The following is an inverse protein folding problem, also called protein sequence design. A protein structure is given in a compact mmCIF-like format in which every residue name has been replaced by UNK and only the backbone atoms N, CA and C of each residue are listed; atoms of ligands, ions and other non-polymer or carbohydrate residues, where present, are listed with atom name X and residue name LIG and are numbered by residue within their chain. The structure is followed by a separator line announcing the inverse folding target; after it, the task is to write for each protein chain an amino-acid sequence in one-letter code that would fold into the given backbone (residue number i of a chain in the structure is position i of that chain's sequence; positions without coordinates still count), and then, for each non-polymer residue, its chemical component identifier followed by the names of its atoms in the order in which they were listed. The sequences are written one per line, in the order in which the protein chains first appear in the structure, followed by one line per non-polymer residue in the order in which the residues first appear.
data_IF_342866513625
#
_entry.id   IF_342866513625
#
_cell.length_a   1.000
_cell.length_b   1.000
_cell.length_c   1.000
_cell.angle_alpha   90.00
_cell.angle_beta   90.00
_cell.angle_gamma   90.00
#
_symmetry.space_group_name_H-M   'P 1'
#
loop_
_entity.id
_entity.type
_entity.pdbx_description
1 polymer ?
#
# COMPACT_ATOMS: atom_id res chain seq x y z
N UNK A 1 -51.52 0.77 48.46
CA UNK A 1 -51.81 2.14 48.24
C UNK A 1 -51.22 2.80 47.59
N UNK A 2 -51.68 3.97 46.53
CA UNK A 2 -50.76 5.10 45.87
C UNK A 2 -50.20 4.19 44.67
N UNK A 3 -50.71 4.85 43.34
CA UNK A 3 -50.02 4.84 42.11
C UNK A 3 -50.11 5.64 41.30
N UNK A 4 -49.89 5.74 39.88
CA UNK A 4 -49.98 6.66 39.37
C UNK A 4 -48.51 7.83 38.76
N UNK A 5 -47.58 7.36 37.83
CA UNK A 5 -48.30 8.51 36.40
C UNK A 5 -47.27 7.93 35.16
N UNK A 6 -48.11 8.69 33.95
CA UNK A 6 -47.33 7.65 32.69
C UNK A 6 -46.94 8.68 31.36
N UNK A 7 -46.07 8.61 30.51
CA UNK A 7 -45.89 9.12 29.47
C UNK A 7 -45.36 10.33 28.98
N UNK A 8 -44.96 10.71 27.80
CA UNK A 8 -43.92 10.34 26.69
C UNK A 8 -42.66 10.78 25.71
N UNK A 9 -42.34 9.82 24.75
CA UNK A 9 -41.20 10.20 24.04
C UNK A 9 -40.46 11.59 23.67
N UNK A 10 -39.47 11.55 22.58
CA UNK A 10 -38.92 10.63 21.65
C UNK A 10 -37.11 10.42 21.29
N UNK A 11 -36.89 10.64 20.10
CA UNK A 11 -35.49 9.64 19.29
C UNK A 11 -34.63 10.39 19.07
N UNK A 12 -33.51 9.48 18.40
CA UNK A 12 -32.24 10.12 17.77
C UNK A 12 -30.93 10.01 17.94
N UNK A 13 -30.47 9.26 17.67
CA UNK A 13 -29.02 10.00 17.79
C UNK A 13 -28.23 9.06 15.93
N UNK A 14 -28.48 10.09 15.36
CA UNK A 14 -27.81 9.86 13.85
C UNK A 14 -26.37 9.08 13.83
N UNK A 15 -26.19 8.16 13.00
CA UNK A 15 -24.60 8.35 12.06
C UNK A 15 -23.58 8.39 12.75
N UNK A 16 -22.46 7.28 12.67
CA UNK A 16 -21.48 7.96 11.92
C UNK A 16 -20.98 6.42 11.09
N UNK A 17 -20.72 6.59 9.60
CA UNK A 17 -20.26 4.95 9.03
C UNK A 17 -19.09 4.66 9.44
N UNK A 18 -19.35 3.36 9.68
CA UNK A 18 -17.91 2.21 9.87
C UNK A 18 -16.92 2.47 8.81
N UNK A 19 -15.99 3.21 9.46
CA UNK A 19 -14.74 3.25 8.64
C UNK A 19 -14.21 1.74 8.59
N UNK A 20 -13.81 1.51 7.31
CA UNK A 20 -13.24 -0.10 7.66
C UNK A 20 -12.18 -0.03 7.81
N UNK A 21 -12.28 -0.62 8.79
CA UNK A 21 -10.90 -1.36 9.44
C UNK A 21 -9.65 -2.01 8.71
N UNK A 22 -9.26 -1.62 7.88
CA UNK A 22 -7.76 -2.38 7.83
C UNK A 22 -7.40 -3.53 9.13
N UNK A 23 -7.63 -4.34 8.87
CA UNK A 23 -7.10 -5.24 9.51
C UNK A 23 -5.25 -5.53 9.74
N UNK A 24 -4.56 -4.79 10.68
CA UNK A 24 -3.52 -4.64 10.69
C UNK A 24 -3.47 -6.18 11.95
N UNK A 25 -2.27 -7.03 11.63
CA UNK A 25 -1.83 -8.17 11.98
C UNK A 25 -2.10 -8.07 13.65
N UNK A 26 -2.71 -8.91 14.02
CA UNK A 26 -3.74 -9.47 15.23
C UNK A 26 -2.68 -8.87 16.18
N UNK A 27 -3.39 -8.50 17.36
CA UNK A 27 -3.27 -7.27 18.53
C UNK A 27 -1.56 -7.10 18.73
N UNK A 28 -1.01 -6.40 18.27
CA UNK A 28 0.81 -5.99 19.00
C UNK A 28 0.73 -5.06 19.45
N UNK A 29 0.87 -4.97 20.68
CA UNK A 29 1.41 -4.08 21.99
C UNK A 29 2.14 -2.65 21.64
N UNK A 30 1.80 -1.76 21.77
CA UNK A 30 2.81 -0.76 21.42
C UNK A 30 4.48 -1.12 21.39
N UNK A 31 5.00 -1.58 22.18
CA UNK A 31 6.84 -2.03 21.83
C UNK A 31 6.58 -2.77 21.15
N UNK A 32 5.85 -3.95 20.76
CA UNK A 32 5.86 -4.66 19.25
C UNK A 32 6.28 -4.06 17.79
N UNK A 33 4.79 -3.16 18.32
CA UNK A 33 4.73 -1.96 16.86
C UNK A 33 5.99 -0.95 16.58
N UNK A 34 6.65 -0.34 18.22
CA UNK A 34 8.07 0.41 18.04
C UNK A 34 9.41 -0.21 17.87
N UNK A 35 9.64 -1.58 18.01
CA UNK A 35 10.21 -2.38 17.21
C UNK A 35 10.33 -2.72 15.88
N UNK A 36 9.12 -3.30 15.65
CA UNK A 36 8.89 -3.41 13.97
C UNK A 36 9.29 -2.11 13.42
N UNK A 37 8.79 -1.19 13.84
CA UNK A 37 8.90 0.16 12.49
C UNK A 37 10.32 0.52 12.69
N UNK A 38 11.19 0.89 14.33
CA UNK A 38 12.70 0.36 14.21
C UNK A 38 13.30 -0.47 12.97
N UNK A 39 13.09 -1.31 13.43
CA UNK A 39 13.53 -2.61 12.51
C UNK A 39 13.53 -1.96 10.63
N UNK A 40 12.29 -1.66 10.57
CA UNK A 40 12.13 -1.26 9.25
C UNK A 40 13.16 -0.17 9.19
N UNK A 41 13.23 0.57 9.57
CA UNK A 41 13.88 2.09 9.55
C UNK A 41 15.76 1.67 9.34
N UNK A 42 16.17 0.29 9.47
CA UNK A 42 17.60 -0.14 9.23
C UNK A 42 17.94 -0.79 8.47
N UNK A 43 16.80 -1.13 7.27
CA UNK A 43 17.03 -1.88 6.16
C UNK A 43 17.27 -0.85 5.15
N UNK A 44 18.65 -1.32 4.37
CA UNK A 44 18.87 -0.65 3.46
C UNK A 44 18.14 -0.74 2.01
N UNK A 45 18.29 -0.08 1.34
CA UNK A 45 17.39 0.06 -0.13
C UNK A 45 18.07 -0.39 -1.28
N UNK A 46 19.04 -1.52 -1.11
CA UNK A 46 20.29 -2.35 -1.83
C UNK A 46 20.47 -3.10 -1.55
N UNK A 47 21.03 -4.53 -2.64
CA UNK A 47 21.32 -5.56 -2.32
C UNK A 47 23.46 -5.19 -2.10
N UNK A 48 24.00 -5.72 -0.90
CA UNK A 48 23.59 -7.15 -0.01
C UNK A 48 22.66 -7.21 1.07
N UNK A 49 22.37 -6.10 1.21
CA UNK A 49 20.96 -6.07 2.43
C UNK A 49 22.14 -6.16 3.85
N UNK A 50 20.98 -5.86 4.92
CA UNK A 50 21.62 -6.22 6.00
C UNK A 50 21.11 -7.32 7.05
N UNK A 51 21.85 -8.38 7.67
CA UNK A 51 21.84 -9.32 8.22
C UNK A 51 20.97 -9.38 9.42
N UNK A 52 19.96 -10.27 9.42
CA UNK A 52 19.50 -10.69 11.09
C UNK A 52 20.28 -10.34 12.17
N UNK A 53 21.70 -10.80 12.14
CA UNK A 53 22.55 -10.23 13.37
C UNK A 53 22.88 -9.14 13.06
N UNK A 54 23.79 -8.45 12.36
CA UNK A 54 23.42 -6.91 12.59
C UNK A 54 22.08 -5.97 12.99
N UNK A 55 20.95 -6.39 12.29
CA UNK A 55 19.58 -5.76 12.56
C UNK A 55 19.42 -5.84 14.35
N UNK A 56 20.19 -7.32 15.12
CA UNK A 56 20.06 -7.38 16.45
C UNK A 56 20.43 -6.40 17.41
N UNK A 57 21.59 -6.22 16.94
CA UNK A 57 22.80 -5.27 17.00
C UNK A 57 22.37 -3.82 17.30
N UNK A 58 21.95 -3.63 16.12
CA UNK A 58 21.19 -2.12 15.48
C UNK A 58 20.23 -1.93 16.30
N UNK A 59 19.11 -2.69 16.49
CA UNK A 59 17.73 -2.76 17.68
C UNK A 59 18.14 -2.60 18.85
N UNK A 60 19.22 -3.24 19.23
CA UNK A 60 20.39 -2.59 20.52
C UNK A 60 20.57 -1.41 21.13
N UNK A 61 21.22 -0.58 19.66
CA UNK A 61 22.14 0.37 20.14
C UNK A 61 20.75 1.58 20.23
N UNK A 62 19.55 1.06 19.61
CA UNK A 62 18.31 1.56 19.51
C UNK A 62 17.48 1.75 20.91
N UNK A 63 17.86 0.64 21.80
CA UNK A 63 17.59 0.59 22.70
C UNK A 63 16.35 -0.53 23.11
N UNK A 64 16.35 -1.55 21.94
CA UNK A 64 15.47 -2.68 21.83
C UNK A 64 16.25 -3.97 22.14
N UNK A 65 16.31 -4.89 23.18
CA UNK A 65 16.75 -5.72 23.27
C UNK A 65 15.67 -6.72 23.44
N UNK A 66 16.70 -7.26 21.84
CA UNK A 66 15.40 -8.29 21.07
C UNK A 66 16.75 -9.89 20.36
N UNK A 67 16.43 -10.61 20.04
CA UNK A 67 16.56 -11.74 19.31
C UNK A 67 17.00 -12.35 18.36
N UNK A 68 17.97 -12.93 17.60
CA UNK A 68 17.70 -13.13 16.19
C UNK A 68 16.39 -13.75 15.65
N UNK A 69 16.12 -14.63 17.01
CA UNK A 69 15.35 -15.09 16.24
C UNK A 69 13.59 -14.19 15.65
N UNK A 70 13.37 -13.39 16.97
CA UNK A 70 12.15 -11.93 17.03
C UNK A 70 12.79 -11.63 15.65
N UNK A 71 13.72 -11.17 15.39
CA UNK A 71 13.90 -10.15 14.07
C UNK A 71 13.86 -10.90 12.88
N UNK A 72 13.88 -12.35 12.89
CA UNK A 72 13.51 -12.78 12.00
C UNK A 72 12.27 -12.99 11.84
N UNK A 73 11.41 -13.47 12.33
CA UNK A 73 9.94 -13.59 12.67
C UNK A 73 9.54 -12.37 12.29
N UNK A 74 9.90 -11.41 13.24
CA UNK A 74 8.93 -9.68 12.87
C UNK A 74 9.61 -9.53 10.97
N UNK A 75 10.45 -9.64 10.72
CA UNK A 75 11.14 -9.18 9.01
C UNK A 75 10.02 -9.94 8.05
N UNK A 76 9.58 -11.92 8.84
CA UNK A 76 8.82 -12.43 7.93
C UNK A 76 7.53 -12.28 7.63
N UNK A 77 7.08 -11.60 9.21
CA UNK A 77 6.01 -10.69 9.34
C UNK A 77 5.46 -9.76 8.11
N UNK A 78 6.76 -8.70 8.16
CA UNK A 78 7.03 -7.61 7.67
C UNK A 78 6.66 -7.37 5.61
N UNK A 79 7.30 -8.23 5.43
CA UNK A 79 7.73 -9.05 3.56
C UNK A 79 6.59 -9.55 3.03
N UNK A 80 5.01 -10.46 4.32
CA UNK A 80 4.03 -10.02 3.67
C UNK A 80 3.05 -8.58 3.54
N UNK A 81 3.52 -7.66 4.28
CA UNK A 81 2.83 -5.91 3.64
C UNK A 81 3.68 -5.10 2.58
N UNK A 82 5.02 -5.21 3.40
CA UNK A 82 6.02 -4.48 2.55
C UNK A 82 7.00 -4.86 1.36
N UNK A 83 7.35 -4.37 0.20
CA UNK A 83 8.09 -5.05 -0.56
C UNK A 83 9.94 -5.25 -0.01
N UNK A 84 9.98 -6.43 0.84
CA UNK A 84 11.04 -6.91 1.44
C UNK A 84 11.23 -8.08 0.45
N UNK A 85 13.07 -7.55 0.45
CA UNK A 85 13.58 -9.12 -0.11
C UNK A 85 14.57 -9.57 0.52
N UNK A 86 14.71 -10.89 0.59
CA UNK A 86 15.83 -11.83 1.50
C UNK A 86 17.09 -12.24 0.62
N UNK A 87 18.01 -11.39 0.57
CA UNK A 87 19.15 -12.17 -0.73
C UNK A 87 19.38 -13.17 -0.21
N UNK A 88 19.49 -14.34 -1.12
CA UNK A 88 19.66 -15.63 -0.60
C UNK A 88 21.03 -16.18 -1.41
N UNK A 89 21.61 -14.95 -2.29
CA UNK A 89 22.90 -15.39 -3.05
C UNK A 89 24.16 -15.19 -2.38
N UNK A 90 23.95 -15.26 -0.80
CA UNK A 90 25.02 -15.16 -0.15
C UNK A 90 25.02 -14.99 1.07
N UNK A 91 25.90 -16.44 1.72
CA UNK A 91 25.68 -16.29 3.27
C UNK A 91 26.77 -15.04 3.81
N UNK A 92 25.81 -14.39 4.61
CA UNK A 92 25.36 -14.01 5.58
C UNK A 92 23.83 -13.68 4.94
N UNK A 93 22.72 -14.07 4.95
CA UNK A 93 21.54 -13.84 4.05
C UNK A 93 21.26 -12.26 4.41
N UNK A 94 20.98 -11.27 3.86
CA UNK A 94 20.84 -9.94 3.88
C UNK A 94 19.15 -9.67 3.66
N UNK A 95 18.56 -8.42 4.21
CA UNK A 95 17.12 -8.33 4.13
C UNK A 95 17.45 -6.80 3.52
N UNK A 96 16.87 -6.22 2.63
CA UNK A 96 16.93 -5.35 1.94
C UNK A 96 15.37 -4.54 1.42
N UNK A 97 15.28 -3.60 1.37
CA UNK A 97 13.99 -2.77 0.81
C UNK A 97 14.12 -3.55 -1.12
N UNK A 98 13.06 -4.24 -1.86
CA UNK A 98 12.78 -4.39 -3.29
C UNK A 98 13.33 -3.20 -3.73
N UNK A 99 14.42 -2.81 -4.66
CA UNK A 99 14.19 -1.93 -5.78
C UNK A 99 12.97 -1.08 -6.33
N UNK A 100 12.15 -1.43 -5.93
CA UNK A 100 10.88 -1.13 -6.73
C UNK A 100 9.77 -0.30 -5.89
N UNK A 101 9.96 -0.46 -4.82
CA UNK A 101 9.79 -0.17 -3.51
C UNK A 101 9.52 1.75 -3.29
N UNK A 102 10.14 2.28 -4.18
CA UNK A 102 9.64 3.94 -4.48
C UNK A 102 10.86 4.68 -4.70
N UNK A 103 11.26 5.18 -6.08
CA UNK A 103 11.89 6.45 -5.69
C UNK A 103 13.48 6.37 -6.19
N UNK A 104 14.18 5.90 -7.15
CA UNK A 104 15.82 5.74 -7.45
C UNK A 104 16.33 7.21 -7.15
N UNK A 105 15.95 7.89 -6.07
CA UNK A 105 17.36 8.92 -5.92
C UNK A 105 18.08 8.75 -4.52
N UNK A 106 18.76 8.74 -4.61
CA UNK A 106 20.35 8.58 -3.50
C UNK A 106 19.80 7.97 -2.38
N UNK A 107 20.09 6.71 -2.62
CA UNK A 107 20.16 5.59 -1.36
C UNK A 107 19.41 5.71 0.05
N UNK A 108 18.70 6.29 -0.03
CA UNK A 108 17.89 6.47 1.40
C UNK A 108 16.28 6.06 0.74
N UNK A 109 15.62 4.77 1.84
CA UNK A 109 14.27 4.55 1.40
C UNK A 109 13.35 5.36 2.50
N UNK A 110 12.41 6.30 2.00
CA UNK A 110 12.05 6.92 2.42
C UNK A 110 10.40 6.02 2.97
N UNK A 111 10.39 5.62 4.06
CA UNK A 111 9.87 5.02 4.35
C UNK A 111 8.34 5.92 5.06
N UNK A 112 8.61 6.99 5.35
CA UNK A 112 7.35 7.90 5.52
C UNK A 112 6.50 8.39 4.08
N UNK A 113 7.09 8.30 3.14
CA UNK A 113 6.98 8.42 1.76
C UNK A 113 6.15 7.09 1.18
N UNK A 114 6.52 6.21 1.72
CA UNK A 114 6.29 4.72 1.89
C UNK A 114 4.37 4.63 2.58
N UNK A 115 4.90 4.93 3.70
CA UNK A 115 3.66 4.72 4.99
C UNK A 115 2.69 6.03 4.20
N UNK A 116 2.92 7.18 4.02
CA UNK A 116 1.89 7.91 3.87
C UNK A 116 0.91 7.89 2.35
N UNK A 117 1.79 6.37 0.91
CA UNK A 117 0.97 6.03 0.41
C UNK A 117 0.07 6.86 -0.82
N UNK A 118 0.53 8.28 -1.17
CA UNK A 118 -0.03 9.27 -1.44
C UNK A 118 0.55 10.26 -2.71
N UNK A 119 1.26 9.78 -3.32
CA UNK A 119 2.29 10.23 -3.86
C UNK A 119 1.89 9.09 -5.24
N UNK A 120 1.04 8.70 -5.87
CA UNK A 120 0.33 8.70 -7.57
C UNK A 120 0.85 10.08 -8.48
N UNK A 121 1.18 10.90 -7.90
CA UNK A 121 1.99 12.34 -8.45
C UNK A 121 3.56 12.04 -9.45
N UNK A 122 3.78 12.22 -9.78
CA UNK A 122 5.16 11.82 -10.79
C UNK A 122 6.58 12.88 -9.66
N UNK A 123 7.03 11.98 -9.77
CA UNK A 123 8.66 13.07 -9.45
C UNK A 123 8.63 14.20 -10.18
N UNK A 124 9.44 14.98 -10.53
CA UNK A 124 9.72 15.97 -11.69
C UNK A 124 10.16 15.83 -12.74
N UNK A 125 9.42 15.25 -14.09
CA UNK A 125 10.39 14.74 -14.80
C UNK A 125 10.00 13.29 -15.05
N UNK A 126 9.44 12.63 -13.95
CA UNK A 126 9.53 11.30 -14.22
C UNK A 126 7.96 10.69 -13.71
N UNK A 127 7.01 10.38 -14.91
CA UNK A 127 5.69 10.45 -14.83
C UNK A 127 5.54 9.33 -16.19
N UNK A 128 4.48 8.51 -16.55
CA UNK A 128 4.09 7.75 -17.04
C UNK A 128 2.72 8.61 -18.03
N UNK A 129 2.45 8.52 -19.09
CA UNK A 129 1.00 9.08 -19.21
C UNK A 129 0.09 7.57 -19.30
N UNK A 130 -0.84 7.61 -17.62
CA UNK A 130 -1.63 6.61 -18.04
C UNK A 130 -3.04 7.18 -18.57
N UNK A 131 -3.73 6.48 -19.57
CA UNK A 131 -5.02 6.05 -20.13
C UNK A 131 -5.40 5.27 -20.18
N UNK A 132 -6.80 5.42 -19.41
CA UNK A 132 -7.54 4.70 -18.80
C UNK A 132 -9.29 4.35 -18.99
N UNK A 133 -9.88 3.00 -19.70
CA UNK A 133 -11.02 3.45 -19.13
C UNK A 133 -11.49 3.38 -18.24
N UNK A 134 -12.68 4.10 -17.75
CA UNK A 134 -13.17 3.72 -15.82
C UNK A 134 -14.35 3.79 -16.18
N UNK A 135 -15.56 3.26 -15.23
CA UNK A 135 -16.57 2.97 -14.79
C UNK A 135 -16.95 4.67 -14.55
N UNK A 136 -18.23 4.85 -14.71
CA UNK A 136 -19.30 6.15 -13.90
C UNK A 136 -18.93 6.10 -12.43
N UNK A 137 -19.25 5.20 -11.84
CA UNK A 137 -18.59 5.39 -10.18
C UNK A 137 -17.22 6.21 -9.79
N UNK A 138 -16.11 5.27 -10.92
CA UNK A 138 -15.09 5.40 -10.24
C UNK A 138 -14.65 7.27 -11.43
N UNK A 139 -15.30 7.10 -12.13
CA UNK A 139 -15.26 8.88 -12.72
C UNK A 139 -15.81 10.02 -11.07
N UNK A 140 -16.89 9.41 -11.18
CA UNK A 140 -17.11 10.36 -9.84
C UNK A 140 -16.45 10.56 -8.84
N UNK A 141 -15.71 9.27 -8.09
CA UNK A 141 -14.92 9.40 -6.78
C UNK A 141 -13.39 10.39 -7.15
N UNK A 142 -13.02 9.74 -8.56
CA UNK A 142 -11.89 10.42 -9.29
C UNK A 142 -12.23 12.49 -9.15
N UNK A 143 -13.82 12.68 -9.33
CA UNK A 143 -13.70 14.03 -9.32
C UNK A 143 -13.70 14.72 -7.75
N UNK A 144 -14.30 14.17 -7.23
CA UNK A 144 -13.84 14.61 -5.86
C UNK A 144 -12.20 14.65 -5.43
N UNK A 145 -11.69 13.38 -5.34
CA UNK A 145 -10.65 12.82 -4.73
C UNK A 145 -9.58 12.65 -6.69
N UNK A 146 -8.99 13.67 -7.21
CA UNK A 146 -7.98 13.75 -8.37
C UNK A 146 -7.02 13.01 -7.84
N UNK A 147 -6.24 12.59 -9.05
CA UNK A 147 -5.06 11.74 -9.12
C UNK A 147 -3.87 12.51 -8.84
N UNK A 148 -3.93 13.44 -9.81
CA UNK A 148 -3.14 14.18 -10.02
C UNK A 148 -3.64 15.35 -10.70
N UNK A 149 -3.03 16.88 -10.55
CA UNK A 149 -3.14 17.58 -11.12
C UNK A 149 -3.60 17.73 -12.35
N UNK A 150 -3.19 17.34 -12.89
CA UNK A 150 -3.27 17.68 -14.89
C UNK A 150 -4.13 15.89 -15.32
N UNK A 151 -4.83 15.51 -14.23
CA UNK A 151 -5.27 14.75 -14.87
C UNK A 151 -7.04 14.90 -15.52
N UNK A 152 -6.94 14.53 -16.74
CA UNK A 152 -8.60 14.60 -17.33
C UNK A 152 -9.68 13.46 -17.71
N UNK A 153 -10.56 13.71 -17.59
CA UNK A 153 -11.64 12.80 -17.48
C UNK A 153 -12.71 13.08 -18.78
N UNK A 154 -12.46 12.28 -19.93
CA UNK A 154 -13.56 12.95 -20.95
C UNK A 154 -15.22 11.85 -20.71
N UNK A 155 -15.91 12.05 -21.03
CA UNK A 155 -16.97 11.37 -21.11
C UNK A 155 -17.20 10.37 -22.44
N UNK A 156 -17.36 9.15 -22.33
CA UNK A 156 -17.73 8.04 -23.28
C UNK A 156 -19.10 7.53 -23.64
N UNK A 157 -19.26 6.45 -24.63
CA UNK A 157 -20.64 6.14 -24.74
C UNK A 157 -21.20 5.33 -23.05
N UNK A 158 -20.07 4.38 -22.90
CA UNK A 158 -19.92 3.85 -21.46
C UNK A 158 -19.02 4.27 -20.44
N UNK A 159 -19.39 4.59 -19.75
CA UNK A 159 -18.24 5.67 -18.42
C UNK A 159 -17.42 6.55 -19.55
N UNK A 160 -16.37 6.60 -18.82
CA UNK A 160 -15.23 7.74 -18.81
C UNK A 160 -13.80 7.39 -19.50
N UNK A 161 -13.07 7.99 -20.25
CA UNK A 161 -11.69 8.18 -20.38
C UNK A 161 -11.05 8.68 -19.58
N UNK A 162 -9.81 7.85 -18.52
CA UNK A 162 -9.07 8.89 -17.78
C UNK A 162 -7.61 8.82 -18.42
N UNK A 163 -7.21 10.56 -18.32
CA UNK A 163 -5.95 10.75 -18.80
C UNK A 163 -5.40 11.11 -17.97
N UNK A 164 -4.06 10.76 -17.13
CA UNK A 164 -3.14 11.67 -16.24
C UNK A 164 -1.36 11.18 -15.79
N UNK A 165 -0.81 11.96 -15.91
CA UNK A 165 0.83 11.86 -16.16
C UNK A 165 0.71 11.41 -14.51
N UNK A 166 1.22 9.98 -13.82
CA UNK A 166 1.20 9.34 -13.12
C UNK A 166 2.68 8.87 -12.79
N UNK A 167 3.22 8.28 -11.62
CA UNK A 167 4.39 7.58 -11.38
C UNK A 167 4.50 6.25 -11.67
N UNK A 168 5.15 6.05 -12.44
CA UNK A 168 5.52 4.44 -13.17
C UNK A 168 5.89 3.30 -11.40
N UNK A 169 5.18 3.21 -10.72
CA UNK A 169 5.32 2.77 -9.76
C UNK A 169 4.97 1.54 -9.27
N UNK A 170 4.95 0.66 -8.13
CA UNK A 170 3.80 -0.14 -6.92
C UNK A 170 2.95 0.05 -6.87
N UNK A 171 2.46 1.33 -5.99
CA UNK A 171 1.32 1.96 -5.70
C UNK A 171 0.45 2.21 -6.62
N UNK A 172 0.86 2.50 -8.04
CA UNK A 172 -0.18 2.63 -8.43
C UNK A 172 -0.87 1.86 -9.57
N UNK A 173 0.20 -0.09 -9.94
CA UNK A 173 -0.26 -0.99 -10.25
C UNK A 173 -1.01 -1.72 -8.91
N UNK A 174 -1.03 -1.61 -7.41
CA UNK A 174 -1.57 -1.68 -6.63
C UNK A 174 -3.10 -0.98 -6.62
N UNK A 175 -3.06 0.53 -6.70
CA UNK A 175 -4.45 1.18 -7.20
C UNK A 175 -5.28 0.85 -8.18
N UNK A 176 -4.85 0.31 -9.36
CA UNK A 176 -5.36 -0.08 -10.32
C UNK A 176 -5.75 -1.34 -10.43
N UNK A 177 -5.00 -2.54 -10.10
CA UNK A 177 -5.81 -3.97 -9.40
C UNK A 177 -7.01 -3.74 -8.27
N UNK A 178 -6.79 -2.67 -7.25
CA UNK A 178 -7.89 -2.65 -6.36
C UNK A 178 -8.94 -2.10 -6.96
N UNK A 179 -9.28 -1.38 -8.37
CA UNK A 179 -10.32 -1.08 -8.94
C UNK A 179 -11.10 -2.03 -9.41
N UNK A 180 -10.13 -3.27 -10.05
CA UNK A 180 -11.14 -4.73 -10.50
C UNK A 180 -11.55 -4.23 -12.03
N UNK A 181 -12.92 -4.64 -12.28
CA UNK A 181 -13.64 -4.51 -13.34
C UNK A 181 -14.33 -3.00 -13.82
N UNK A 182 -13.91 -1.96 -12.74
CA UNK A 182 -14.37 -0.49 -12.67
C UNK A 182 -13.52 0.02 -13.87
N UNK A 183 -11.96 -0.25 -14.06
CA UNK A 183 -11.25 0.41 -14.78
C UNK A 183 -10.46 -0.76 -15.78
N UNK A 184 -9.97 -0.39 -16.89
CA UNK A 184 -9.09 -0.60 -17.76
C UNK A 184 -8.23 -0.02 -18.32
N UNK A 185 -6.75 -0.52 -17.98
CA UNK A 185 -5.78 -0.07 -18.60
C UNK A 185 -5.80 0.16 -20.22
N UNK A 186 -6.01 1.69 -20.66
CA UNK A 186 -5.34 1.48 -22.46
C UNK A 186 -4.12 1.53 -22.67
N UNK A 187 -3.48 2.45 -22.21
CA UNK A 187 -2.14 2.58 -22.41
C UNK A 187 -1.06 3.46 -20.88
N UNK A 188 0.18 2.78 -20.94
CA UNK A 188 1.13 1.68 -21.54
C UNK A 188 0.48 0.42 -21.79
N UNK A 189 0.71 0.14 -22.94
CA UNK A 189 0.15 -1.42 -23.46
C UNK A 189 1.35 -2.09 -22.36
N UNK A 190 2.30 -1.95 -21.66
CA UNK A 190 3.19 -2.95 -20.88
C UNK A 190 2.64 -2.80 -19.77
N UNK A 191 2.16 -1.87 -19.27
CA UNK A 191 1.30 -1.83 -18.13
C UNK A 191 -0.12 -2.28 -17.85
N UNK A 192 -0.89 -2.20 -19.08
CA UNK A 192 -1.74 -3.35 -19.58
C UNK A 192 -1.47 -4.50 -19.38
N UNK A 193 -0.77 -4.57 -20.16
CA UNK A 193 -0.50 -6.64 -20.37
C UNK A 193 0.17 -7.02 -19.19
N UNK A 194 0.62 -6.19 -17.95
CA UNK A 194 1.07 -6.69 -17.18
C UNK A 194 -0.27 -6.88 -16.13
N UNK A 195 -1.48 -5.82 -15.75
CA UNK A 195 -2.49 -6.14 -14.99
C UNK A 195 -3.28 -7.40 -15.46
N UNK A 196 -3.38 -6.92 -16.90
CA UNK A 196 -4.13 -7.99 -17.50
C UNK A 196 -3.63 -9.76 -17.01
N UNK A 197 -2.25 -9.97 -17.07
CA UNK A 197 -1.51 -11.01 -16.57
C UNK A 197 -2.17 -11.54 -14.82
N UNK A 198 -2.08 -10.47 -14.11
CA UNK A 198 -2.61 -10.49 -12.80
C UNK A 198 -3.54 -11.19 -12.87
N UNK A 199 -4.60 -9.96 -13.16
CA UNK A 199 -5.84 -10.50 -13.07
C UNK A 199 -6.25 -11.75 -13.39
N UNK A 200 -5.40 -12.51 -14.44
CA UNK A 200 -6.28 -13.63 -14.98
C UNK A 200 -5.50 -14.87 -14.52
N UNK A 201 -4.33 -14.60 -13.71
CA UNK A 201 -3.56 -15.81 -12.92
C UNK A 201 -4.99 -15.60 -11.55
N UNK A 202 -4.91 -14.82 -11.31
CA UNK A 202 -5.96 -14.23 -9.64
C UNK A 202 -7.11 -15.41 -9.99
N UNK A 203 -8.04 -14.73 -11.43
CA UNK A 203 -9.14 -15.80 -11.65
C UNK A 203 -9.44 -17.06 -11.87
N UNK A 204 -7.62 -17.02 -12.59
CA UNK A 204 -7.69 -18.98 -12.78
C UNK A 204 -7.84 -19.83 -11.28
N UNK A 205 -7.27 -19.10 -10.12
CA UNK A 205 -7.28 -19.99 -8.99
C UNK A 205 -8.87 -20.07 -8.30
N UNK A 206 -9.71 -19.07 -8.82
CA UNK A 206 -10.95 -19.61 -8.49
C UNK A 206 -11.79 -19.69 -9.02
N UNK A 207 -11.46 -20.96 -10.07
CA UNK A 207 -12.08 -21.83 -11.01
C UNK A 207 -12.02 -22.90 -11.07
N UNK A 208 -11.63 -23.44 -9.73
CA UNK A 208 -11.16 -25.11 -9.26
C UNK A 208 -12.45 -24.31 -7.87
#
# INVERSE_FOLDING_TARGET
MANCHALPVPPSYAGKPRQGRFLLPFATTRATLSRQWALLRQLPSRSPGITSAELVWRLRDVGFNVSKRTVERDLNELSLIFPLERNDKSIPFGWHWSANAGGELRGNFDLQGYLRGDTLQPGQGEGIELQAWISDLLARRLRETPLTADMQLTALDQGHRLRATVADSWPLRWWLLSQGDGLVVEAPLALRGEIARTLASAAAKYRD
#
